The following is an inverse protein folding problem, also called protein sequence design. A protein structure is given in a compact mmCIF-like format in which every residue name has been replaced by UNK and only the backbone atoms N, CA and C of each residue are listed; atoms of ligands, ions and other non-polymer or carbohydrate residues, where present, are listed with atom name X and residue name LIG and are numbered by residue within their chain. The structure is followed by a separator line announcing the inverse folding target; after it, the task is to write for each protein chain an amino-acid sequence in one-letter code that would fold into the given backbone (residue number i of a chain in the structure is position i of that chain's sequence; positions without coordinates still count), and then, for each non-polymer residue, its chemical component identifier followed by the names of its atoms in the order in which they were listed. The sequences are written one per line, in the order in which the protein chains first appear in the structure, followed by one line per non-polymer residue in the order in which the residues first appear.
data_IF_838475750647
#
_entry.id   IF_838475750647
#
_cell.length_a   1.000
_cell.length_b   1.000
_cell.length_c   1.000
_cell.angle_alpha   90.00
_cell.angle_beta   90.00
_cell.angle_gamma   90.00
#
_symmetry.space_group_name_H-M   'P 1'
#
loop_
_entity.id
_entity.type
_entity.pdbx_description
1 polymer ?
#
# COMPACT_ATOMS: atom_id res chain seq x y z
N UNK A 1 9.83 -31.90 1.45
CA UNK A 1 10.40 -30.41 0.77
C UNK A 1 10.59 -29.41 1.65
N UNK A 2 11.56 -28.34 1.33
CA UNK A 2 12.23 -27.17 2.33
C UNK A 2 10.75 -26.26 2.43
N UNK A 3 11.03 -25.72 3.51
CA UNK A 3 10.01 -24.47 3.84
C UNK A 3 10.38 -22.98 3.16
N UNK A 4 9.72 -22.40 2.74
CA UNK A 4 9.86 -21.64 1.73
C UNK A 4 9.25 -20.48 2.81
N UNK A 5 10.48 -19.63 2.76
CA UNK A 5 9.91 -17.85 3.66
C UNK A 5 10.21 -17.18 2.52
N UNK A 6 8.83 -16.54 1.97
CA UNK A 6 9.49 -15.11 1.06
C UNK A 6 9.44 -14.29 1.53
N UNK A 7 10.53 -13.48 1.77
CA UNK A 7 10.88 -12.08 2.41
C UNK A 7 10.99 -11.34 2.24
N UNK A 8 10.39 -10.86 1.16
CA UNK A 8 9.88 -9.30 0.39
C UNK A 8 8.70 -9.54 -0.61
N UNK A 9 7.94 -9.68 0.17
CA UNK A 9 6.26 -9.22 -0.44
C UNK A 9 5.75 -7.95 -0.72
N UNK A 10 4.78 -7.62 -1.36
CA UNK A 10 4.09 -6.08 -0.91
C UNK A 10 2.47 -6.02 -1.40
N UNK A 11 2.02 -4.65 -0.21
CA UNK A 11 0.50 -4.46 -0.59
C UNK A 11 0.84 -3.52 -1.76
N UNK A 12 -0.66 -3.39 -2.25
CA UNK A 12 -0.39 -1.79 -3.22
C UNK A 12 -2.13 -1.60 -2.34
N UNK A 13 -1.49 -0.65 -1.17
CA UNK A 13 -2.35 0.16 -0.38
C UNK A 13 -4.06 0.55 -1.10
N UNK A 14 -5.14 0.05 -0.67
CA UNK A 14 -6.39 0.26 -1.42
C UNK A 14 -6.62 2.09 -0.65
N UNK A 15 -7.84 2.41 -1.03
CA UNK A 15 -8.49 3.55 -0.70
C UNK A 15 -9.63 2.97 0.49
N UNK A 16 -9.49 2.38 0.96
CA UNK A 16 -10.09 1.63 2.14
C UNK A 16 -9.32 1.19 3.55
N UNK A 17 -8.31 1.33 3.46
CA UNK A 17 -7.19 1.38 4.30
C UNK A 17 -7.43 2.88 4.98
N UNK A 18 -7.61 3.97 4.63
CA UNK A 18 -8.13 5.29 5.39
C UNK A 18 -9.14 5.50 5.92
N UNK A 19 -10.05 4.22 5.81
CA UNK A 19 -11.03 3.91 7.03
C UNK A 19 -10.16 3.88 8.17
N UNK A 20 -9.60 3.00 8.21
CA UNK A 20 -8.69 3.35 9.94
C UNK A 20 -7.92 4.67 10.08
N UNK A 21 -8.14 5.67 9.50
CA UNK A 21 -7.88 7.23 9.79
C UNK A 21 -8.57 7.28 11.03
N UNK A 22 -8.23 8.52 12.33
CA UNK A 22 -8.41 9.00 13.10
C UNK A 22 -9.67 10.14 12.40
N UNK A 23 -11.02 10.51 13.00
CA UNK A 23 -11.96 11.34 12.27
C UNK A 23 -11.50 12.32 12.08
N UNK A 24 -10.70 13.16 13.30
CA UNK A 24 -10.46 14.38 13.28
C UNK A 24 -8.97 14.32 11.54
N UNK A 25 -8.47 13.79 11.27
CA UNK A 25 -7.11 13.64 9.52
C UNK A 25 -8.36 13.38 8.68
N UNK A 26 -9.55 12.63 9.34
CA UNK A 26 -10.61 11.97 7.96
C UNK A 26 -10.71 13.12 6.41
N UNK A 27 -10.52 14.25 6.60
CA UNK A 27 -10.64 15.79 5.75
C UNK A 27 -8.92 15.76 4.98
N UNK A 28 -7.90 14.86 5.79
CA UNK A 28 -6.57 15.03 4.73
C UNK A 28 -6.78 13.78 4.24
N UNK A 29 -7.11 13.17 4.41
CA UNK A 29 -6.75 11.32 3.64
C UNK A 29 -6.45 11.39 2.82
N UNK A 30 -5.58 10.80 1.82
CA UNK A 30 -4.70 10.00 0.97
C UNK A 30 -6.47 9.92 -0.77
N UNK A 31 -6.66 10.52 -1.17
CA UNK A 31 -7.60 10.26 -2.65
C UNK A 31 -6.97 10.11 -3.87
N UNK A 32 -7.80 9.34 -4.35
CA UNK A 32 -7.11 8.95 -5.53
C UNK A 32 -7.72 10.31 -7.26
N UNK A 33 -5.85 10.69 -7.92
CA UNK A 33 -6.82 11.48 -8.82
C UNK A 33 -6.30 10.97 -10.28
N UNK A 34 -7.34 11.39 -11.36
CA UNK A 34 -7.40 10.43 -12.73
C UNK A 34 -7.25 11.33 -13.47
N UNK A 35 -5.74 11.19 -14.50
CA UNK A 35 -5.77 11.86 -15.48
C UNK A 35 -5.91 11.62 -16.99
N UNK A 36 -5.93 12.22 -18.22
CA UNK A 36 -6.26 11.50 -19.37
C UNK A 36 -4.81 10.45 -19.43
N UNK A 37 -4.67 9.25 -20.29
CA UNK A 37 -4.00 8.53 -21.29
C UNK A 37 -3.28 9.31 -21.84
N UNK A 38 -3.50 10.57 -22.93
CA UNK A 38 -2.68 11.03 -23.77
C UNK A 38 -2.32 11.99 -23.14
N UNK A 39 -1.27 11.66 -22.15
CA UNK A 39 -0.53 12.25 -21.46
C UNK A 39 1.27 11.38 -21.58
N UNK A 40 2.25 12.66 -20.78
CA UNK A 40 3.21 11.78 -20.99
C UNK A 40 3.83 9.87 -19.88
N UNK A 41 2.46 10.38 -18.96
CA UNK A 41 2.10 9.43 -18.16
C UNK A 41 1.78 7.77 -18.36
N UNK A 42 0.82 7.95 -20.02
CA UNK A 42 0.22 6.68 -20.46
C UNK A 42 -0.76 5.98 -19.46
N UNK A 43 -0.46 4.59 -18.95
CA UNK A 43 -1.27 3.95 -18.74
C UNK A 43 -1.42 4.26 -16.85
N UNK A 44 -0.22 5.00 -16.47
CA UNK A 44 0.07 4.90 -15.37
C UNK A 44 -1.05 6.69 -14.98
N UNK A 45 -2.08 6.74 -15.21
CA UNK A 45 -2.75 7.85 -15.09
C UNK A 45 -4.23 7.91 -13.81
N UNK A 46 -3.46 7.18 -12.70
CA UNK A 46 -3.78 7.45 -11.46
C UNK A 46 -2.86 7.72 -10.16
N UNK A 47 -3.38 8.71 -9.27
CA UNK A 47 -2.12 8.83 -8.46
C UNK A 47 -2.96 9.46 -6.92
N UNK A 48 -2.17 9.18 -6.40
CA UNK A 48 -2.80 9.73 -4.90
C UNK A 48 -2.89 11.21 -4.76
N UNK A 49 -3.40 12.09 -4.04
CA UNK A 49 -3.14 13.35 -4.11
C UNK A 49 -2.83 12.77 -2.43
N UNK A 50 -1.87 13.39 -1.78
CA UNK A 50 -1.57 13.37 -0.42
C UNK A 50 -0.94 14.73 0.05
N UNK A 51 -1.99 16.02 0.97
CA UNK A 51 -0.99 16.88 1.40
C UNK A 51 -0.22 17.55 0.14
N UNK A 52 -1.28 18.31 -0.80
CA UNK A 52 -1.19 18.75 -1.55
C UNK A 52 0.05 18.29 -2.84
N UNK A 53 0.94 16.94 -2.79
CA UNK A 53 1.46 15.86 -3.26
C UNK A 53 0.94 14.92 -4.27
N UNK A 54 0.98 15.10 -5.42
CA UNK A 54 0.59 13.72 -6.14
C UNK A 54 2.01 12.82 -5.80
N UNK A 55 1.54 11.67 -5.94
CA UNK A 55 2.22 10.12 -5.41
C UNK A 55 1.82 9.04 -6.29
N UNK A 56 2.47 7.83 -6.78
CA UNK A 56 3.52 8.36 -7.57
C UNK A 56 4.02 9.82 -8.22
N UNK A 57 5.27 10.33 -8.42
CA UNK A 57 5.78 10.68 -9.52
C UNK A 57 6.61 10.24 -10.60
N UNK A 58 5.61 9.69 -11.48
CA UNK A 58 6.15 8.69 -13.04
C UNK A 58 7.43 9.73 -14.06
N UNK A 59 7.30 10.34 -14.05
CA UNK A 59 8.09 11.72 -14.45
C UNK A 59 8.83 12.75 -13.81
N UNK A 60 10.02 13.50 -14.68
CA UNK A 60 10.72 14.45 -14.06
C UNK A 60 11.75 14.09 -13.63
N UNK A 61 12.56 14.82 -12.56
CA UNK A 61 13.25 14.55 -11.85
C UNK A 61 12.96 14.31 -10.80
N UNK A 62 13.45 13.18 -9.80
CA UNK A 62 13.66 12.87 -8.94
C UNK A 62 12.36 11.86 -9.18
N UNK A 63 11.64 11.68 -10.16
CA UNK A 63 10.10 10.70 -10.13
C UNK A 63 10.76 9.42 -10.00
N UNK A 64 9.83 8.54 -9.85
CA UNK A 64 9.58 7.52 -8.80
C UNK A 64 8.15 6.57 -9.62
N UNK A 65 8.29 5.44 -9.84
CA UNK A 65 6.83 4.67 -9.83
C UNK A 65 6.50 3.57 -9.38
N UNK A 66 5.49 3.39 -8.82
CA UNK A 66 4.34 2.88 -7.81
C UNK A 66 3.30 2.19 -8.34
N UNK A 67 3.23 0.65 -7.84
CA UNK A 67 2.31 0.18 -8.25
C UNK A 67 0.80 0.61 -7.76
N UNK A 68 0.90 1.29 -6.94
CA UNK A 68 -0.46 2.02 -6.24
C UNK A 68 -0.63 3.69 -7.10
N UNK A 69 -2.18 4.19 -6.98
CA UNK A 69 -3.23 3.22 -6.41
C UNK A 69 -3.45 2.13 -7.58
N UNK A 70 -4.36 1.13 -7.24
CA UNK A 70 -4.77 0.14 -8.11
C UNK A 70 -6.10 0.91 -9.46
N UNK A 71 -6.44 2.15 -8.90
CA UNK A 71 -7.27 2.64 -9.68
C UNK A 71 -6.10 2.93 -11.05
N UNK A 72 -4.95 2.90 -11.17
CA UNK A 72 -3.72 3.00 -12.49
C UNK A 72 -4.24 1.93 -13.27
N UNK A 73 -5.03 2.06 -14.82
CA UNK A 73 -5.54 1.40 -15.85
C UNK A 73 -4.45 0.21 -15.91
N UNK A 74 -2.95 0.65 -15.79
CA UNK A 74 -1.87 -0.32 -16.20
C UNK A 74 -2.15 -1.58 -14.87
N UNK A 75 -2.51 -1.16 -13.54
CA UNK A 75 -2.77 -2.41 -12.48
C UNK A 75 -4.19 -3.07 -13.04
N UNK A 76 -5.18 -2.05 -13.28
CA UNK A 76 -6.36 -2.91 -13.86
C UNK A 76 -6.29 -4.36 -15.10
N UNK A 77 -5.14 -3.49 -15.84
CA UNK A 77 -5.40 -4.54 -16.67
C UNK A 77 -4.91 -5.91 -16.44
N UNK A 78 -3.97 -5.74 -15.05
CA UNK A 78 -3.21 -6.97 -14.80
C UNK A 78 -4.25 -8.56 -14.52
N UNK A 79 -3.59 -9.68 -14.73
CA UNK A 79 -4.67 -10.90 -15.03
C UNK A 79 -3.85 -12.18 -14.03
N UNK A 80 -2.91 -11.22 -13.39
CA UNK A 80 -1.49 -12.46 -12.71
C UNK A 80 -2.13 -13.08 -11.36
N UNK A 81 -3.29 -11.75 -10.69
CA UNK A 81 -3.57 -12.12 -9.13
C UNK A 81 -4.88 -11.10 -8.99
N UNK A 82 -5.79 -11.53 -9.07
CA UNK A 82 -7.17 -10.94 -8.47
C UNK A 82 -7.00 -9.70 -7.44
N UNK A 83 -7.27 -8.75 -7.46
CA UNK A 83 -7.34 -7.57 -6.99
C UNK A 83 -6.91 -7.80 -5.57
N UNK A 84 -8.32 -8.21 -4.40
CA UNK A 84 -8.04 -8.61 -3.20
C UNK A 84 -6.87 -9.54 -3.07
N UNK A 85 -6.07 -10.66 -3.62
CA UNK A 85 -4.53 -10.73 -3.19
C UNK A 85 -4.39 -9.49 -3.40
N UNK A 86 -3.65 -8.99 -4.44
CA UNK A 86 -2.52 -7.81 -4.23
C UNK A 86 -2.80 -6.77 -3.21
N UNK A 87 -4.24 -6.23 -2.62
CA UNK A 87 -4.38 -4.89 -1.63
C UNK A 87 -4.51 -5.12 -0.47
N UNK A 88 -4.51 -6.67 -0.11
CA UNK A 88 -4.83 -6.92 1.08
C UNK A 88 -6.68 -7.32 1.08
N UNK A 89 -7.24 -6.47 0.54
CA UNK A 89 -9.29 -6.23 0.86
C UNK A 89 -9.35 -7.73 1.40
N UNK A 90 -9.03 -9.05 0.46
CA UNK A 90 -9.24 -10.34 0.85
C UNK A 90 -8.00 -11.39 1.15
N UNK A 91 -7.60 -11.40 2.27
CA UNK A 91 -6.25 -12.30 2.67
C UNK A 91 -6.57 -13.86 2.50
N UNK A 92 -7.59 -13.60 2.57
CA UNK A 92 -7.15 -15.55 1.87
C UNK A 92 -7.61 -15.96 0.86
N UNK A 93 -7.51 -14.68 -0.52
CA UNK A 93 -6.69 -15.21 -1.71
C UNK A 93 -5.46 -14.83 -1.75
N UNK A 94 -4.95 -13.91 -0.88
CA UNK A 94 -3.39 -14.21 -0.61
C UNK A 94 -3.11 -15.99 -0.22
N UNK A 95 -3.42 -16.04 0.83
CA UNK A 95 -3.11 -17.46 1.76
C UNK A 95 -3.21 -18.41 0.62
N UNK A 96 -4.31 -18.55 -0.26
CA UNK A 96 -4.57 -19.39 -1.95
C UNK A 96 -3.42 -19.32 -2.86
N UNK A 97 -2.95 -18.27 -2.95
CA UNK A 97 -2.27 -17.80 -3.51
C UNK A 97 -0.38 -18.40 -3.28
N UNK A 98 -0.54 -18.33 -1.77
CA UNK A 98 0.60 -18.89 -1.06
C UNK A 98 0.81 -20.42 -1.31
N UNK A 99 -0.60 -20.89 -1.15
CA UNK A 99 -0.36 -22.62 -1.16
C UNK A 99 -0.58 -22.71 -2.72
N UNK A 100 -0.46 -22.34 -3.62
CA UNK A 100 -0.37 -22.67 -5.36
C UNK A 100 1.22 -22.93 -5.16
N UNK A 101 2.04 -21.56 -4.77
CA UNK A 101 2.95 -21.21 -5.03
C UNK A 101 4.05 -21.65 -3.87
N UNK A 102 3.47 -22.95 -3.04
CA UNK A 102 3.87 -23.78 -1.94
C UNK A 102 5.02 -22.75 -0.73
N UNK A 103 4.50 -21.32 -0.87
CA UNK A 103 5.17 -20.54 0.52
C UNK A 103 4.94 -20.71 1.54
N UNK A 104 5.20 -20.95 2.83
CA UNK A 104 4.58 -21.08 3.98
C UNK A 104 4.52 -19.77 4.87
N UNK A 105 5.24 -18.59 4.29
CA UNK A 105 5.22 -17.37 5.29
C UNK A 105 6.15 -16.49 3.74
N UNK A 106 4.97 -15.62 4.30
CA UNK A 106 5.20 -13.82 3.59
C UNK A 106 5.48 -13.06 4.19
N UNK A 107 6.64 -12.17 4.17
CA UNK A 107 7.07 -10.68 4.90
C UNK A 107 5.73 -9.67 3.79
N UNK A 108 5.25 -8.71 4.32
CA UNK A 108 4.49 -8.02 3.59
C UNK A 108 5.26 -6.41 4.07
N UNK A 109 5.53 -5.61 2.95
CA UNK A 109 5.92 -4.26 2.87
C UNK A 109 5.02 -3.56 2.00
N UNK A 110 5.19 -2.13 2.47
CA UNK A 110 4.39 -1.22 1.78
C UNK A 110 4.72 -0.74 0.31
N UNK A 111 3.96 -0.35 -0.17
CA UNK A 111 4.27 0.16 -1.91
C UNK A 111 4.62 2.00 -1.16
N UNK A 112 3.05 2.09 -1.17
CA UNK A 112 3.05 3.88 -0.76
C UNK A 112 4.06 4.18 0.15
N UNK A 113 4.12 3.97 1.31
CA UNK A 113 5.37 4.01 2.18
C UNK A 113 6.76 4.05 1.80
N UNK A 114 6.96 3.35 0.83
CA UNK A 114 8.56 3.49 0.44
C UNK A 114 9.03 4.83 -0.07
N UNK A 115 8.28 5.91 -0.31
CA UNK A 115 8.53 7.60 -0.39
C UNK A 115 8.12 8.12 0.78
N UNK A 116 8.74 8.90 0.81
CA UNK A 116 8.08 10.69 1.57
C UNK A 116 6.92 11.08 0.98
N UNK A 117 5.85 10.91 2.12
CA UNK A 117 4.30 11.31 1.47
C UNK A 117 4.01 12.17 2.08
N UNK A 118 3.97 13.08 2.98
CA UNK A 118 4.25 14.53 3.54
C UNK A 118 5.08 14.72 4.84
N UNK A 119 5.41 15.82 4.64
CA UNK A 119 6.03 16.61 5.71
C UNK A 119 5.60 17.31 7.00
N UNK A 120 3.81 16.87 7.21
CA UNK A 120 3.28 17.06 8.32
C UNK A 120 2.96 15.85 9.12
N UNK A 121 4.28 16.15 10.52
CA UNK A 121 3.80 14.87 11.56
C UNK A 121 2.81 14.35 11.62
N UNK A 122 1.51 15.16 12.01
CA UNK A 122 0.42 14.53 12.69
C UNK A 122 -0.31 13.81 11.76
N UNK A 123 -0.32 14.09 10.41
CA UNK A 123 -0.54 13.46 9.35
C UNK A 123 0.28 12.22 9.20
N UNK A 124 1.42 12.62 9.07
CA UNK A 124 2.41 10.99 9.02
C UNK A 124 2.05 10.09 9.90
N UNK A 125 2.06 10.21 10.97
CA UNK A 125 1.58 9.38 12.47
C UNK A 125 0.52 9.09 12.20
N UNK A 126 -0.82 9.66 11.35
CA UNK A 126 -2.19 9.44 11.49
C UNK A 126 -2.23 7.85 10.33
N UNK A 127 -1.51 8.75 9.55
CA UNK A 127 -1.65 7.50 7.63
C UNK A 127 -0.55 5.83 7.99
N UNK A 128 0.63 5.92 9.63
CA UNK A 128 1.11 5.13 9.70
C UNK A 128 0.03 3.95 10.65
N UNK A 129 -0.52 5.08 11.37
CA UNK A 129 -1.28 4.12 11.97
C UNK A 129 -2.59 3.57 11.48
N UNK A 130 -2.98 3.93 10.41
CA UNK A 130 -3.96 3.20 9.16
C UNK A 130 -3.17 2.06 8.37
N UNK A 131 -2.18 2.49 8.06
CA UNK A 131 -1.58 1.47 7.18
C UNK A 131 -1.48 0.20 8.18
N UNK A 132 -0.92 0.30 9.57
CA UNK A 132 -0.19 -0.33 10.66
C UNK A 132 -1.70 -1.12 11.26
N UNK A 133 -2.80 -0.82 11.20
CA UNK A 133 -4.04 -1.19 11.51
C UNK A 133 -4.57 -2.30 10.30
N UNK A 134 -4.86 -1.46 8.97
CA UNK A 134 -5.43 -2.52 8.28
C UNK A 134 -4.19 -3.99 7.75
N UNK A 135 -3.57 -3.62 7.96
CA UNK A 135 -2.31 -4.73 7.19
C UNK A 135 -1.85 -5.70 8.37
N UNK A 136 -2.03 -5.13 9.88
CA UNK A 136 -2.29 -5.92 11.49
C UNK A 136 -3.63 -6.70 11.17
N UNK A 137 -4.53 -6.19 10.80
CA UNK A 137 -6.05 -6.59 10.62
C UNK A 137 -5.73 -8.40 9.29
N UNK A 138 -5.32 -7.96 8.02
CA UNK A 138 -5.22 -8.72 7.48
C UNK A 138 -4.08 -9.77 7.96
N UNK A 139 -2.97 -9.49 8.43
CA UNK A 139 -1.97 -10.84 8.53
C UNK A 139 -2.78 -11.83 9.77
N UNK A 140 -3.71 -11.08 10.76
CA UNK A 140 -4.39 -11.27 11.97
C UNK A 140 -5.41 -12.45 11.25
N UNK A 141 -6.03 -12.27 10.11
CA UNK A 141 -6.81 -13.57 9.58
C UNK A 141 -5.53 -14.45 9.14
N UNK A 142 -4.50 -14.43 8.93
CA UNK A 142 -4.15 -15.68 8.26
C UNK A 142 -3.17 -16.55 8.87
N UNK A 143 -3.90 -16.68 10.48
CA UNK A 143 -3.11 -17.72 11.33
C UNK A 143 -1.22 -17.91 11.39
N UNK A 144 -0.75 -16.16 10.93
CA UNK A 144 0.67 -16.43 11.13
C UNK A 144 1.41 -16.49 9.53
N UNK A 145 0.55 -17.12 8.65
CA UNK A 145 1.18 -17.29 7.45
C UNK A 145 1.59 -16.00 6.69
N UNK A 146 0.90 -14.93 6.71
CA UNK A 146 1.81 -13.61 6.81
C UNK A 146 2.08 -12.75 8.00
N UNK A 147 3.04 -11.83 7.85
CA UNK A 147 3.80 -10.52 8.31
C UNK A 147 3.73 -9.76 7.99
N UNK A 148 3.73 -8.70 8.57
CA UNK A 148 4.38 -7.40 8.07
C UNK A 148 5.24 -6.33 8.57
N UNK A 149 5.93 -5.34 7.92
CA UNK A 149 6.68 -4.74 8.33
C UNK A 149 6.02 -3.01 8.50
N UNK A 150 5.67 -3.03 9.91
CA UNK A 150 5.44 -2.09 10.78
C UNK A 150 5.75 -0.52 9.47
N UNK A 151 4.83 0.74 9.66
CA UNK A 151 5.77 1.65 9.13
C UNK A 151 5.76 2.56 10.91
N UNK A 152 6.27 3.11 10.85
CA UNK A 152 6.87 4.10 11.97
C UNK A 152 7.08 5.50 11.66
N UNK A 153 6.52 6.40 12.51
CA UNK A 153 6.48 8.01 11.63
C UNK A 153 8.11 8.35 11.62
N UNK A 154 8.78 9.16 11.04
CA UNK A 154 10.23 9.33 10.79
C UNK A 154 10.39 10.76 11.80
N UNK A 155 9.37 11.92 11.36
CA UNK A 155 9.17 12.89 12.25
C UNK A 155 9.00 12.87 13.44
N UNK A 156 8.54 11.69 14.48
CA UNK A 156 8.32 11.60 15.85
C UNK A 156 8.78 10.53 16.58
N UNK A 157 10.06 10.80 17.29
CA UNK A 157 9.99 9.70 18.22
C UNK A 157 9.16 8.98 18.99
N UNK A 158 8.38 10.09 19.54
CA UNK A 158 7.64 9.35 20.98
C UNK A 158 6.33 8.92 19.88
N UNK A 159 5.86 9.16 18.89
CA UNK A 159 4.83 7.84 17.70
C UNK A 159 5.53 7.23 17.58
N UNK A 160 6.64 6.75 17.21
CA UNK A 160 7.27 5.74 17.03
C UNK A 160 7.48 4.82 18.13
N UNK A 161 7.13 5.05 19.52
CA UNK A 161 7.20 4.11 20.47
C UNK A 161 5.71 3.50 20.63
#
# INVERSE_FOLDING_TARGET
MAEIIDADTHLNEPPEMWDYLDESLHSRRPVVVTIPNDTLYGTTNAMWLIDGQIIPRPGGKGGFRLSTPQAQERQQMRTDLPLGCRDLTDPALRVADMDRDGVQVQVVYPTLFLVHITADPELEAGLARAYNRFVGQACASTQGRMRWVAILPFSSVDASI
#
